data_IF_892000964208
#
_entry.id   IF_892000964208
#
_cell.length_a   1.000
_cell.length_b   1.000
_cell.length_c   1.000
_cell.angle_alpha   90.00
_cell.angle_beta   90.00
_cell.angle_gamma   90.00
#
_symmetry.space_group_name_H-M   'P 1'
#
loop_
_entity.id
_entity.type
_entity.pdbx_description
1 polymer ?
#
# COMPACT_ATOMS: atom_id res chain seq x y z
N UNK A 1 -8.67 -24.26 -12.42
CA UNK A 1 -8.48 -23.91 -11.88
C UNK A 1 -8.01 -22.97 -11.60
N UNK A 2 -7.75 -22.56 -12.03
CA UNK A 2 -7.64 -21.67 -11.46
C UNK A 2 -7.59 -20.71 -11.06
N UNK A 3 -7.47 -20.49 -10.34
CA UNK A 3 -7.52 -19.77 -9.81
C UNK A 3 -6.61 -18.88 -9.60
N UNK A 4 -6.32 -18.05 -9.72
CA UNK A 4 -5.62 -17.02 -9.69
C UNK A 4 -5.88 -16.31 -8.83
N UNK A 5 -7.08 -15.75 -8.34
CA UNK A 5 -7.21 -14.77 -7.26
C UNK A 5 -6.79 -14.57 -6.37
N UNK A 6 -5.11 -15.24 -6.52
CA UNK A 6 -4.91 -14.72 -5.33
C UNK A 6 -2.89 -14.21 -6.11
N UNK A 7 -3.13 -13.44 -7.27
CA UNK A 7 -2.30 -13.43 -7.58
C UNK A 7 -1.94 -11.93 -7.35
N UNK A 8 -0.45 -11.63 -6.87
CA UNK A 8 0.26 -10.56 -5.96
C UNK A 8 -0.06 -9.36 -6.17
N UNK A 9 -0.06 -8.32 -5.67
CA UNK A 9 -0.24 -6.75 -5.95
C UNK A 9 1.20 -5.92 -5.36
N UNK A 10 1.77 -5.09 -5.26
CA UNK A 10 2.68 -4.20 -4.98
C UNK A 10 2.43 -3.44 -4.98
N UNK A 11 2.83 -2.28 -4.13
CA UNK A 11 3.42 -0.94 -3.99
C UNK A 11 4.68 -0.66 -3.09
N UNK A 12 5.44 0.19 -3.49
CA UNK A 12 6.95 0.31 -3.72
C UNK A 12 6.71 1.87 -3.48
N UNK A 13 7.71 2.57 -2.25
CA UNK A 13 7.63 3.57 -2.19
C UNK A 13 9.03 3.93 -1.59
N UNK A 14 9.53 5.24 -1.75
CA UNK A 14 11.36 5.76 -0.97
C UNK A 14 11.24 5.37 0.40
N UNK A 15 12.14 5.31 0.66
CA UNK A 15 12.45 4.88 2.66
C UNK A 15 12.94 6.18 2.43
N UNK A 16 11.86 7.22 3.76
CA UNK A 16 11.93 7.82 4.14
C UNK A 16 11.25 8.24 5.51
N UNK A 17 11.44 9.31 5.88
CA UNK A 17 10.68 9.42 7.69
C UNK A 17 9.34 9.52 6.81
N UNK A 18 8.97 10.65 5.88
CA UNK A 18 7.87 10.68 5.28
C UNK A 18 6.96 9.51 5.29
N UNK A 19 7.35 8.15 4.89
CA UNK A 19 6.52 6.93 4.19
C UNK A 19 6.87 6.12 5.65
N UNK A 20 7.63 6.35 6.35
CA UNK A 20 7.34 5.35 7.51
C UNK A 20 5.76 5.20 8.09
N UNK A 21 4.99 6.20 8.36
CA UNK A 21 3.85 5.57 8.77
C UNK A 21 3.39 5.58 8.07
N UNK A 22 3.10 5.90 6.30
CA UNK A 22 2.47 5.13 5.66
C UNK A 22 2.67 3.71 5.41
N UNK A 23 3.99 3.45 5.65
CA UNK A 23 4.06 1.57 5.39
C UNK A 23 4.15 1.03 6.78
N UNK A 24 4.10 1.55 7.54
CA UNK A 24 3.81 0.59 9.09
C UNK A 24 2.07 0.58 9.06
N UNK A 25 1.06 1.71 8.79
CA UNK A 25 -0.24 1.32 8.57
C UNK A 25 -0.82 0.26 7.64
N UNK A 26 0.16 0.28 6.16
CA UNK A 26 -0.37 -0.70 5.15
C UNK A 26 0.01 -2.19 6.01
N UNK A 27 1.16 -1.93 6.67
CA UNK A 27 1.32 -3.62 7.39
C UNK A 27 0.21 -3.87 8.50
N UNK A 28 -0.23 -2.97 8.99
CA UNK A 28 -0.72 -2.86 9.85
C UNK A 28 -2.09 -3.51 9.47
N UNK A 29 -2.92 -2.94 8.04
CA UNK A 29 -4.38 -3.34 7.38
C UNK A 29 -3.96 -4.41 6.72
N UNK A 30 -3.19 -4.92 6.42
CA UNK A 30 -2.78 -6.01 5.56
C UNK A 30 -2.11 -7.03 5.82
N UNK A 31 -2.52 -8.24 7.08
CA UNK A 31 -1.84 -9.08 7.50
C UNK A 31 -0.90 -10.03 6.52
N UNK A 32 -1.68 -9.92 5.37
CA UNK A 32 -0.91 -11.08 4.45
C UNK A 32 0.42 -10.26 3.98
N UNK A 33 0.37 -8.62 4.08
CA UNK A 33 1.16 -8.53 3.34
C UNK A 33 3.00 -9.02 3.69
N UNK A 34 3.68 -8.61 2.62
CA UNK A 34 5.12 -8.72 3.07
C UNK A 34 6.02 -7.70 2.78
N UNK A 35 6.68 -7.26 3.49
CA UNK A 35 7.58 -6.33 3.62
C UNK A 35 9.35 -6.41 3.20
N UNK A 36 9.31 -5.96 2.33
CA UNK A 36 10.98 -6.02 1.20
C UNK A 36 11.45 -4.88 1.71
N UNK A 37 12.67 -5.00 2.08
CA UNK A 37 13.63 -3.94 2.35
C UNK A 37 14.55 -3.94 1.37
N UNK A 38 15.08 -2.76 0.72
CA UNK A 38 15.99 -2.75 -0.75
C UNK A 38 16.28 -1.20 -0.25
N UNK A 39 17.75 -1.56 -0.68
CA UNK A 39 18.10 0.19 -0.68
C UNK A 39 17.56 1.28 -1.25
N UNK A 40 17.01 1.92 -0.40
CA UNK A 40 16.55 3.52 -0.70
C UNK A 40 15.13 3.39 -1.20
N UNK A 41 14.57 2.33 -1.20
CA UNK A 41 12.99 1.80 -1.59
C UNK A 41 12.86 0.70 -0.36
N UNK A 42 11.15 0.84 -0.30
CA UNK A 42 10.49 -0.32 0.63
C UNK A 42 9.53 -0.72 -0.46
N UNK A 43 9.21 -1.99 -0.82
CA UNK A 43 8.35 -2.77 -1.48
C UNK A 43 7.38 -3.92 -0.34
N UNK A 44 5.82 -3.21 -0.65
CA UNK A 44 4.79 -4.28 0.04
C UNK A 44 4.23 -4.77 -1.15
N UNK A 45 4.38 -6.64 -0.67
CA UNK A 45 3.75 -6.96 -1.64
C UNK A 45 2.87 -7.95 -0.67
N UNK A 46 1.46 -8.35 -0.94
CA UNK A 46 0.14 -8.95 -1.27
C UNK A 46 -0.59 -9.63 -1.98
N UNK A 47 -0.80 -10.79 -1.40
CA UNK A 47 -1.37 -11.68 -2.17
C UNK A 47 -2.81 -11.27 -2.47
N UNK A 48 -3.30 -10.67 -3.79
CA UNK A 48 -4.76 -10.55 -4.16
C UNK A 48 -5.20 -8.89 -4.17
N UNK A 49 -5.14 -8.59 -3.17
CA UNK A 49 -5.77 -7.29 -2.28
C UNK A 49 -4.84 -6.28 -1.49
N UNK A 50 -4.26 -5.05 -1.74
CA UNK A 50 -3.83 -4.41 -0.20
C UNK A 50 -4.70 -3.28 -0.56
N UNK A 51 -4.58 -2.82 0.85
CA UNK A 51 -6.13 -1.76 1.08
C UNK A 51 -4.90 -0.97 1.55
N UNK A 52 -5.11 0.67 1.74
CA UNK A 52 -4.53 1.31 2.34
C UNK A 52 -5.40 2.47 2.40
N UNK A 53 -5.65 2.46 3.86
CA UNK A 53 -6.98 3.33 4.60
C UNK A 53 -5.96 4.63 5.44
N UNK A 54 -6.99 5.96 5.12
CA UNK A 54 -6.13 7.25 4.94
C UNK A 54 -6.44 7.15 7.02
N UNK A 55 -7.48 6.98 7.26
CA UNK A 55 -7.66 6.56 9.24
C UNK A 55 -6.45 6.32 9.80
N UNK A 56 -6.16 5.12 9.46
CA UNK A 56 -4.80 4.19 9.66
C UNK A 56 -3.71 4.89 9.62
N UNK A 57 -3.40 5.27 8.45
CA UNK A 57 -2.18 6.49 8.11
C UNK A 57 -2.06 7.57 8.89
N UNK A 58 -3.35 8.10 9.22
CA UNK A 58 -3.53 9.43 10.18
C UNK A 58 -3.17 8.92 11.41
N UNK A 59 -3.77 7.96 12.10
CA UNK A 59 -2.34 7.43 13.37
C UNK A 59 -1.33 7.27 13.55
N UNK A 60 -0.49 6.71 12.80
CA UNK A 60 0.41 6.14 13.15
C UNK A 60 1.28 7.39 12.78
N UNK A 61 0.22 8.83 11.75
CA UNK A 61 1.38 9.58 11.57
C UNK A 61 1.12 10.88 12.65
N UNK A 62 0.31 10.61 13.15
CA UNK A 62 -0.11 11.89 14.56
C UNK A 62 -0.91 12.72 14.05
N UNK A 63 -1.30 13.15 12.50
CA UNK A 63 -1.95 14.31 12.12
C UNK A 63 -2.58 13.42 11.22
N UNK A 64 -3.72 14.24 10.89
CA UNK A 64 -4.44 13.81 9.43
C UNK A 64 -3.66 14.15 8.63
N UNK A 65 -3.67 12.69 7.63
CA UNK A 65 -3.18 12.53 6.56
C UNK A 65 -4.30 12.36 5.46
N UNK A 66 -3.76 12.78 3.92
CA UNK A 66 -4.36 13.13 2.59
C UNK A 66 -3.98 11.95 2.16
N UNK A 67 -4.65 10.83 1.97
CA UNK A 67 -3.97 9.81 0.56
C UNK A 67 -3.53 10.46 -0.60
N UNK A 68 -3.82 11.62 -1.17
CA UNK A 68 -3.20 12.00 -1.96
C UNK A 68 -1.82 12.23 -1.72
N UNK A 69 -1.47 12.80 -0.44
CA UNK A 69 0.40 12.31 -0.16
C UNK A 69 1.25 11.46 -0.22
N UNK A 70 0.32 9.89 -0.62
CA UNK A 70 0.52 8.61 -0.83
C UNK A 70 1.98 8.83 -1.86
N UNK A 71 1.25 9.77 -3.46
CA UNK A 71 2.00 9.74 -4.14
C UNK A 71 2.95 10.79 -4.32
N UNK A 72 3.99 11.09 -3.65
CA UNK A 72 4.99 11.93 -3.33
C UNK A 72 5.97 11.32 -3.27
N UNK A 73 6.11 10.08 -2.55
CA UNK A 73 7.30 9.01 -2.58
C UNK A 73 6.79 7.77 -3.23
N UNK A 74 5.96 7.40 -3.89
CA UNK A 74 5.09 6.52 -4.46
C UNK A 74 6.33 6.13 -5.79
N UNK A 75 6.97 5.12 -5.79
CA UNK A 75 8.10 4.69 -7.05
C UNK A 75 7.25 4.00 -7.77
N UNK A 76 6.58 3.07 -7.51
CA UNK A 76 5.60 1.74 -8.33
C UNK A 76 4.52 1.38 -8.02
N UNK A 77 3.78 0.53 -8.42
CA UNK A 77 2.70 -0.19 -8.01
C UNK A 77 2.27 -0.94 -8.92
N UNK A 78 1.78 -2.38 -8.42
CA UNK A 78 1.50 -3.46 -9.41
C UNK A 78 -0.14 -3.87 -9.12
N UNK A 79 -1.04 -3.28 -10.09
CA UNK A 79 -2.59 -3.91 -9.59
C UNK A 79 -3.36 -2.67 -10.33
N UNK A 80 -5.04 -2.44 -10.31
CA UNK A 80 -5.40 -1.61 -10.30
C UNK A 80 -5.90 -0.99 -9.38
N UNK A 81 -5.59 0.65 -9.48
CA UNK A 81 -6.15 1.15 -8.63
C UNK A 81 -7.67 1.64 -8.10
N UNK A 82 -8.02 1.06 -7.06
CA UNK A 82 -9.40 1.62 -7.01
C UNK A 82 -9.07 3.02 -5.65
N UNK A 83 -9.54 3.91 -6.07
CA UNK A 83 -9.39 5.18 -5.12
C UNK A 83 -10.52 5.99 -4.40
N UNK A 84 -10.34 5.80 -3.30
CA UNK A 84 -11.83 7.17 -2.93
C UNK A 84 -10.55 7.87 -1.80
N UNK A 85 -11.62 8.86 -0.61
CA UNK A 85 -11.13 9.57 -0.15
C UNK A 85 -10.48 9.12 1.26
N UNK A 86 -10.98 7.85 1.38
CA UNK A 86 -11.14 7.01 2.68
C UNK A 86 -10.13 6.11 2.31
N UNK A 87 -9.61 5.06 1.32
CA UNK A 87 -8.88 4.23 1.20
C UNK A 87 -8.52 4.40 -0.44
N UNK A 88 -7.02 3.77 -0.34
CA UNK A 88 -7.01 3.05 -1.81
C UNK A 88 -6.44 1.76 -2.01
N UNK A 89 -7.20 1.46 -2.85
CA UNK A 89 -7.02 -0.30 -2.91
C UNK A 89 -6.20 -0.86 -4.56
N UNK A 90 -5.38 -1.70 -3.84
CA UNK A 90 -4.82 -2.28 -5.22
C UNK A 90 -5.25 -3.36 -5.31
N UNK A 91 -5.75 -4.29 -6.49
CA UNK A 91 -5.88 -5.78 -6.49
C UNK A 91 -6.42 -6.02 -8.30
N UNK A 92 -6.23 -6.64 -8.12
CA UNK A 92 -6.34 -7.58 -9.80
C UNK A 92 -7.54 -7.83 -10.39
N UNK A 93 -8.41 -6.82 -11.46
CA UNK A 93 -9.49 -7.11 -11.54
C UNK A 93 -9.81 -8.48 -12.37
N UNK A 94 -10.81 -9.16 -12.39
CA UNK A 94 -10.90 -10.60 -13.21
C UNK A 94 -12.24 -9.93 -14.11
N UNK A 95 -12.31 -10.70 -15.07
CA UNK A 95 -13.43 -10.34 -16.17
C UNK A 95 -13.43 -11.44 -16.75
#
# INVERSE_FOLDING_TARGET
>A
MATNSTQPVFIAFQDNNDTRPIIEAIMADNPNAKLNEMPALVKIDCPGRLVVKRDTISEFAGRDFDLREIYINLISLAGEVDESEDEFVLEWKSR
#
